data_IF_657083423471
#
_entry.id   IF_657083423471
#
_cell.length_a   1.000
_cell.length_b   1.000
_cell.length_c   1.000
_cell.angle_alpha   90.00
_cell.angle_beta   90.00
_cell.angle_gamma   90.00
#
_symmetry.space_group_name_H-M   'P 1'
#
loop_
_entity.id
_entity.type
_entity.pdbx_description
1 polymer ?
#
# COMPACT_ATOMS: atom_id res chain seq x y z
N UNK A 1 -3.83 24.41 4.09
CA UNK A 1 -3.20 24.69 3.29
C UNK A 1 -2.29 25.56 3.94
N UNK A 2 -0.21 25.61 3.82
CA UNK A 2 0.27 26.66 4.48
C UNK A 2 -0.08 27.96 3.67
N UNK A 3 -0.75 28.57 3.79
CA UNK A 3 -1.23 29.98 3.25
C UNK A 3 -0.42 31.51 4.20
N UNK A 4 -0.03 32.14 3.32
CA UNK A 4 0.97 33.14 3.79
C UNK A 4 0.39 33.75 5.10
N UNK A 5 -1.34 33.61 5.51
CA UNK A 5 -1.20 34.26 7.31
C UNK A 5 -0.87 33.09 7.97
N UNK A 6 -0.23 31.37 7.71
CA UNK A 6 1.23 30.70 8.51
C UNK A 6 2.20 30.97 8.84
N UNK A 7 2.47 32.01 7.75
CA UNK A 7 4.00 32.44 8.40
C UNK A 7 4.11 33.14 9.59
N UNK A 8 3.58 34.18 9.68
CA UNK A 8 3.32 34.56 11.21
C UNK A 8 3.48 33.87 12.24
N UNK A 9 2.44 33.18 12.14
CA UNK A 9 2.15 31.95 13.27
C UNK A 9 3.23 30.80 13.33
N UNK A 10 4.12 30.37 12.18
CA UNK A 10 5.25 30.20 12.24
C UNK A 10 6.15 30.54 12.57
N UNK A 11 6.68 31.64 12.25
CA UNK A 11 7.79 32.98 12.67
C UNK A 11 7.54 32.71 14.73
N UNK A 12 6.82 32.96 15.07
CA UNK A 12 6.01 32.68 16.54
C UNK A 12 6.26 31.84 17.01
N UNK A 13 5.97 30.21 16.29
CA UNK A 13 6.39 28.89 17.08
C UNK A 13 7.47 28.56 16.40
N UNK A 14 8.75 29.08 15.42
CA UNK A 14 9.49 28.75 15.19
C UNK A 14 10.75 29.91 16.53
N UNK A 15 10.32 30.97 17.04
CA UNK A 15 11.09 30.86 18.21
C UNK A 15 10.72 30.27 19.35
N UNK A 16 9.89 29.95 19.47
CA UNK A 16 9.58 28.74 20.25
C UNK A 16 10.22 27.35 20.37
N UNK A 17 10.82 26.96 19.11
CA UNK A 17 11.17 25.84 18.78
C UNK A 17 12.63 25.51 18.71
N UNK A 18 13.49 26.77 18.42
CA UNK A 18 14.84 26.95 18.21
C UNK A 18 15.51 26.54 19.85
N UNK A 19 14.48 25.74 20.59
CA UNK A 19 14.88 25.49 22.30
C UNK A 19 14.79 23.76 22.16
N UNK A 20 14.84 23.31 21.20
CA UNK A 20 15.16 22.24 20.75
C UNK A 20 15.90 21.74 19.69
N UNK A 21 16.76 22.09 19.58
CA UNK A 21 18.21 21.69 18.69
C UNK A 21 18.39 20.82 17.84
N UNK A 22 17.57 20.64 16.89
CA UNK A 22 17.79 20.34 15.61
C UNK A 22 17.60 21.34 14.35
N UNK A 23 18.08 21.36 13.64
CA UNK A 23 18.37 22.36 12.49
C UNK A 23 17.41 21.69 11.22
N UNK A 24 16.64 22.42 11.12
CA UNK A 24 15.32 22.31 10.14
C UNK A 24 15.98 22.78 9.12
N UNK A 25 16.40 22.00 8.04
CA UNK A 25 16.59 21.71 6.91
C UNK A 25 15.81 21.74 5.57
N UNK A 26 15.40 23.93 5.15
CA UNK A 26 14.44 23.96 4.01
C UNK A 26 15.16 23.58 2.68
N UNK A 27 13.98 23.47 1.85
CA UNK A 27 14.52 23.61 0.31
C UNK A 27 13.62 23.96 -0.42
N UNK A 28 13.72 24.48 -1.50
CA UNK A 28 12.47 25.45 -2.28
C UNK A 28 12.44 24.23 -3.47
N UNK A 29 10.98 24.46 -3.57
CA UNK A 29 9.99 23.23 -4.43
C UNK A 29 9.88 24.14 -5.83
N UNK A 30 10.59 24.58 -6.80
CA UNK A 30 10.21 25.19 -8.22
C UNK A 30 8.72 25.12 -8.71
N UNK A 31 8.10 23.93 -9.06
CA UNK A 31 6.79 23.27 -9.24
C UNK A 31 5.40 24.34 -8.08
N UNK A 32 5.39 24.43 -6.83
CA UNK A 32 4.67 25.17 -5.95
C UNK A 32 5.52 26.31 -5.51
N UNK A 33 6.41 27.01 -6.30
CA UNK A 33 7.30 27.96 -6.15
C UNK A 33 6.87 28.60 -4.64
N UNK A 34 7.17 27.70 -4.00
CA UNK A 34 7.54 27.86 -1.88
C UNK A 34 8.66 26.98 -1.56
N UNK A 35 8.88 27.51 -0.20
CA UNK A 35 10.07 26.90 0.71
C UNK A 35 9.58 26.13 1.28
N UNK A 36 10.27 24.54 1.78
CA UNK A 36 9.71 24.03 2.35
C UNK A 36 10.49 23.63 3.28
N UNK A 37 10.04 22.84 4.22
CA UNK A 37 10.77 21.60 5.50
C UNK A 37 11.39 20.84 5.19
N UNK A 38 12.26 20.11 4.90
CA UNK A 38 12.56 18.60 4.99
C UNK A 38 11.85 17.59 6.14
N UNK A 39 10.84 16.45 5.87
CA UNK A 39 10.94 15.54 4.80
C UNK A 39 10.09 16.30 3.63
N UNK A 40 9.24 17.12 3.65
CA UNK A 40 8.47 17.62 2.93
C UNK A 40 8.84 17.40 1.13
N UNK A 41 8.37 16.57 0.37
CA UNK A 41 8.00 16.21 -0.90
C UNK A 41 6.98 16.64 -1.67
N UNK A 42 7.07 17.00 -2.98
CA UNK A 42 6.80 17.52 -3.76
C UNK A 42 5.91 15.95 -4.73
N UNK A 43 4.78 15.73 -5.19
CA UNK A 43 4.10 14.45 -5.85
C UNK A 43 3.87 15.07 -7.10
N UNK A 44 4.56 14.74 -7.91
CA UNK A 44 3.98 15.06 -9.34
C UNK A 44 2.73 14.79 -9.94
N UNK A 45 1.82 13.65 -9.15
CA UNK A 45 0.70 12.81 -9.84
C UNK A 45 -0.43 13.85 -9.11
N UNK A 46 -0.28 14.34 -7.72
CA UNK A 46 -1.29 15.44 -7.30
C UNK A 46 -0.55 16.66 -7.28
N UNK A 47 0.14 17.20 -8.12
CA UNK A 47 0.25 18.55 -8.38
C UNK A 47 0.84 19.82 -7.13
N UNK A 48 1.43 18.90 -5.85
CA UNK A 48 1.09 19.34 -4.53
C UNK A 48 2.31 18.86 -3.31
N UNK A 49 2.77 19.51 -2.73
CA UNK A 49 4.08 19.43 -1.60
C UNK A 49 3.50 18.78 0.17
N UNK A 50 3.93 17.52 0.29
CA UNK A 50 2.98 16.63 0.99
C UNK A 50 4.25 16.47 2.30
N UNK A 51 3.97 16.93 3.73
CA UNK A 51 4.90 16.59 4.53
C UNK A 51 5.00 15.03 4.86
N UNK A 52 5.80 14.23 5.49
CA UNK A 52 6.31 12.79 5.95
C UNK A 52 5.70 12.25 4.64
N UNK A 53 5.43 12.42 3.60
CA UNK A 53 5.34 11.74 2.21
C UNK A 53 5.96 10.07 2.57
N UNK A 54 5.01 9.25 2.58
CA UNK A 54 5.55 8.06 1.59
C UNK A 54 5.73 6.94 0.52
N UNK A 55 4.75 8.01 -0.20
CA UNK A 55 4.65 7.22 -1.86
C UNK A 55 3.81 8.00 -2.80
N UNK A 56 3.15 7.91 -3.42
CA UNK A 56 2.02 7.96 -4.28
C UNK A 56 1.35 6.69 -4.77
N UNK A 57 0.44 6.32 -4.27
CA UNK A 57 -0.29 4.87 -4.61
C UNK A 57 -1.25 5.40 -5.39
N UNK A 58 -0.82 4.42 -6.71
CA UNK A 58 -1.85 4.56 -8.06
C UNK A 58 -3.23 3.57 -7.59
N UNK A 59 -3.69 2.88 -6.63
CA UNK A 59 -4.86 2.19 -6.33
C UNK A 59 -5.07 3.07 -5.81
N UNK A 60 -4.99 3.93 -4.66
CA UNK A 60 -6.07 4.55 -3.74
C UNK A 60 -5.94 6.07 -4.35
N UNK A 61 -5.13 6.11 -5.60
CA UNK A 61 -5.20 7.89 -6.10
C UNK A 61 -4.88 8.58 -5.41
N UNK A 62 -4.40 7.98 -4.19
CA UNK A 62 -3.79 9.11 -3.37
C UNK A 62 -2.48 9.11 -2.54
N UNK A 63 -1.94 10.31 -2.09
CA UNK A 63 -0.44 10.36 -1.48
C UNK A 63 -1.00 9.06 -0.11
N UNK A 64 0.27 8.87 -0.01
CA UNK A 64 0.37 8.03 1.32
C UNK A 64 0.97 9.04 2.20
N UNK A 65 0.84 8.46 3.28
CA UNK A 65 1.49 9.70 4.51
C UNK A 65 1.97 9.52 5.87
N UNK A 66 2.38 9.69 6.65
CA UNK A 66 2.53 9.27 8.12
C UNK A 66 1.06 9.16 8.75
N UNK A 67 0.12 10.37 8.49
CA UNK A 67 -0.94 10.84 9.02
C UNK A 67 -2.11 9.73 9.02
N UNK A 68 -1.66 9.47 7.47
CA UNK A 68 -2.81 8.71 6.79
C UNK A 68 -2.17 7.07 6.52
N UNK A 69 -1.25 6.90 6.90
CA UNK A 69 -0.52 5.79 6.93
C UNK A 69 -1.12 4.41 7.64
N UNK A 70 -2.12 4.79 8.60
CA UNK A 70 -3.42 3.39 8.88
C UNK A 70 -3.96 3.11 8.14
N UNK A 71 -4.71 4.08 7.05
CA UNK A 71 -5.63 3.69 6.55
C UNK A 71 -4.98 2.39 4.77
N UNK A 72 -3.90 3.10 4.95
CA UNK A 72 -3.19 2.09 3.69
C UNK A 72 -2.91 0.83 4.65
N UNK A 73 -2.27 0.64 5.47
CA UNK A 73 -2.42 -0.30 6.24
C UNK A 73 -3.74 -1.34 5.93
N UNK A 74 -4.92 -0.31 6.65
CA UNK A 74 -6.23 -1.29 6.80
C UNK A 74 -6.38 -1.43 4.85
N UNK A 75 -6.19 -0.57 4.20
CA UNK A 75 -6.27 -0.67 2.54
C UNK A 75 -6.01 -2.31 2.45
N UNK A 76 -4.50 -2.57 2.76
CA UNK A 76 -4.12 -4.08 2.43
C UNK A 76 -4.74 -5.28 2.96
N UNK A 77 -5.22 -4.56 4.34
CA UNK A 77 -5.52 -6.10 5.41
C UNK A 77 -7.15 -6.44 4.24
N UNK A 78 -8.03 -5.22 4.18
CA UNK A 78 -9.36 -5.14 3.69
C UNK A 78 -9.11 -6.30 2.33
N UNK A 79 -8.19 -5.72 1.20
CA UNK A 79 -8.01 -6.73 0.36
C UNK A 79 -7.52 -8.29 0.09
N UNK A 80 -6.70 -8.19 1.52
CA UNK A 80 -6.18 -9.53 1.35
C UNK A 80 -7.73 -9.77 1.83
N UNK A 81 -8.39 -9.75 3.03
CA UNK A 81 -9.59 -10.41 3.01
C UNK A 81 -10.61 -10.65 2.35
N UNK A 82 -10.83 -9.90 1.07
CA UNK A 82 -11.19 -9.91 0.04
C UNK A 82 -10.84 -10.91 -1.25
N UNK A 83 -9.42 -11.04 -1.17
CA UNK A 83 -8.93 -12.20 -1.87
C UNK A 83 -9.44 -13.09 -1.02
N UNK A 84 -8.90 -13.74 0.16
CA UNK A 84 -8.98 -14.49 0.95
C UNK A 84 -10.75 -15.06 0.81
N UNK A 85 -11.77 -14.51 0.70
CA UNK A 85 -12.93 -14.60 0.25
C UNK A 85 -13.43 -15.76 -0.85
N UNK A 86 -12.74 -15.05 -1.95
CA UNK A 86 -13.27 -14.70 -3.02
C UNK A 86 -12.31 -16.14 -3.54
N UNK A 87 -11.43 -16.38 -3.29
CA UNK A 87 -10.59 -17.95 -2.89
C UNK A 87 -11.26 -18.56 -2.51
N UNK A 88 -11.80 -18.58 -1.36
CA UNK A 88 -12.82 -19.55 -0.97
C UNK A 88 -14.12 -20.06 -1.95
N UNK A 89 -14.82 -18.54 -2.38
CA UNK A 89 -15.43 -19.11 -3.20
C UNK A 89 -15.34 -20.07 -4.63
N UNK A 90 -13.97 -19.80 -5.30
CA UNK A 90 -13.55 -19.69 -6.84
C UNK A 90 -13.13 -21.25 -6.17
N UNK A 91 -11.99 -21.86 -4.96
CA UNK A 91 -11.91 -22.74 -5.20
C UNK A 91 -12.32 -24.34 -5.65
N UNK A 92 -13.70 -24.66 -4.84
CA UNK A 92 -14.47 -25.83 -4.95
C UNK A 92 -15.14 -25.61 -6.79
N UNK A 93 -14.89 -24.50 -7.37
CA UNK A 93 -15.34 -24.53 -8.79
C UNK A 93 -14.25 -25.07 -9.54
N UNK A 94 -12.74 -24.48 -9.05
CA UNK A 94 -11.31 -25.09 -9.62
C UNK A 94 -11.06 -26.57 -9.54
N UNK A 95 -11.80 -26.92 -8.27
CA UNK A 95 -11.65 -28.60 -7.85
C UNK A 95 -12.41 -29.26 -8.79
N UNK A 96 -13.44 -28.92 -8.70
CA UNK A 96 -14.63 -29.69 -10.12
C UNK A 96 -13.93 -29.74 -11.52
N UNK A 97 -13.20 -28.60 -12.14
CA UNK A 97 -12.59 -28.28 -13.24
C UNK A 97 -11.23 -28.90 -13.41
N UNK A 98 -10.53 -29.22 -12.23
CA UNK A 98 -9.22 -29.87 -12.24
C UNK A 98 -8.89 -30.27 -13.50
N UNK A 99 -9.74 -31.22 -13.79
CA UNK A 99 -9.69 -32.63 -14.73
C UNK A 99 -9.78 -31.93 -15.89
N UNK A 100 -10.44 -30.86 -16.62
CA UNK A 100 -9.65 -30.68 -17.34
C UNK A 100 -9.15 -29.51 -18.03
N UNK A 101 -7.96 -28.94 -16.98
CA UNK A 101 -6.99 -28.16 -16.85
C UNK A 101 -5.78 -28.67 -16.74
N UNK A 102 -6.00 -30.05 -15.50
CA UNK A 102 -4.12 -30.76 -16.01
C UNK A 102 -4.39 -31.96 -16.51
N UNK A 103 -3.93 -32.06 -17.41
CA UNK A 103 -3.83 -33.28 -18.08
C UNK A 103 -3.30 -34.49 -17.09
N UNK A 104 -3.49 -35.76 -17.28
CA UNK A 104 -3.24 -36.67 -16.52
C UNK A 104 -1.83 -37.05 -16.51
N UNK A 105 -1.07 -36.63 -17.32
CA UNK A 105 0.33 -37.17 -17.61
C UNK A 105 1.54 -35.40 -17.33
N UNK A 106 0.81 -34.50 -16.55
CA UNK A 106 1.65 -33.42 -16.49
C UNK A 106 2.36 -33.48 -15.03
N UNK A 107 3.50 -33.09 -15.29
CA UNK A 107 5.08 -33.21 -14.46
C UNK A 107 4.71 -31.96 -13.62
N UNK A 108 5.21 -32.34 -12.34
CA UNK A 108 5.31 -31.08 -11.51
C UNK A 108 5.66 -29.71 -12.16
N UNK A 109 6.40 -29.59 -13.19
CA UNK A 109 6.79 -28.73 -13.71
C UNK A 109 5.99 -27.99 -14.44
N UNK A 110 4.89 -28.98 -15.27
CA UNK A 110 3.85 -28.59 -16.11
C UNK A 110 2.97 -28.07 -15.08
N UNK A 111 2.79 -28.67 -14.27
CA UNK A 111 1.86 -28.07 -13.04
C UNK A 111 2.41 -26.56 -12.67
N UNK A 112 3.18 -26.19 -12.70
CA UNK A 112 3.86 -24.86 -11.98
C UNK A 112 3.57 -23.95 -12.70
N UNK A 113 4.27 -24.27 -14.57
CA UNK A 113 4.04 -23.12 -15.54
C UNK A 113 2.19 -23.28 -15.69
N UNK A 114 1.38 -23.80 -15.12
CA UNK A 114 -0.11 -23.27 -15.05
C UNK A 114 -0.57 -22.48 -14.50
N UNK A 115 0.37 -22.55 -13.24
CA UNK A 115 -0.41 -21.49 -11.82
C UNK A 115 0.84 -20.53 -11.99
N UNK A 116 1.22 -20.31 -13.42
CA UNK A 116 2.26 -19.24 -13.21
C UNK A 116 1.54 -17.87 -13.90
N UNK A 117 1.49 -16.92 -12.98
CA UNK A 117 0.63 -15.92 -13.69
C UNK A 117 0.54 -15.35 -14.96
N UNK A 118 2.05 -15.17 -15.47
CA UNK A 118 2.32 -14.89 -17.09
C UNK A 118 2.06 -15.77 -18.16
N UNK A 119 2.16 -16.97 -17.66
CA UNK A 119 2.02 -18.07 -18.76
C UNK A 119 0.06 -18.14 -18.80
N UNK A 120 0.02 -18.45 -17.34
CA UNK A 120 -1.97 -18.56 -17.47
C UNK A 120 -2.46 -17.20 -18.31
N UNK A 121 -1.99 -16.35 -18.20
CA UNK A 121 -2.51 -15.59 -19.03
C UNK A 121 -2.22 -15.41 -20.43
N UNK A 122 -0.98 -15.71 -20.91
CA UNK A 122 -0.75 -15.53 -21.99
C UNK A 122 -1.33 -16.83 -22.77
N UNK A 123 -1.89 -17.93 -22.07
CA UNK A 123 -3.23 -18.80 -22.69
C UNK A 123 -3.99 -18.71 -22.53
N UNK A 124 -4.98 -17.55 -21.67
CA UNK A 124 -5.84 -17.04 -21.84
C UNK A 124 -6.29 -16.54 -23.25
N UNK A 125 -5.42 -15.61 -23.31
CA UNK A 125 -5.38 -14.66 -24.48
C UNK A 125 -5.09 -15.34 -26.12
N UNK A 126 -4.82 -16.63 -25.64
CA UNK A 126 -4.33 -17.51 -26.94
C UNK A 126 -5.68 -18.50 -27.31
N UNK A 127 -6.03 -18.75 -26.39
CA UNK A 127 -7.35 -20.18 -25.82
C UNK A 127 -8.38 -19.64 -26.39
N UNK A 128 -8.92 -20.73 -27.43
CA UNK A 128 -10.41 -20.24 -28.00
C UNK A 128 -11.29 -20.77 -26.60
N UNK A 129 -11.41 -22.01 -25.82
CA UNK A 129 -11.99 -22.46 -24.90
C UNK A 129 -11.56 -21.53 -23.55
N UNK A 130 -12.23 -20.55 -23.61
CA UNK A 130 -11.79 -19.40 -22.41
C UNK A 130 -12.49 -19.79 -21.06
N UNK A 131 -13.15 -20.40 -20.68
CA UNK A 131 -14.17 -20.49 -19.43
C UNK A 131 -13.10 -21.07 -18.31
N UNK A 132 -12.69 -22.54 -18.16
CA UNK A 132 -11.82 -23.22 -17.37
C UNK A 132 -10.04 -22.09 -17.39
N UNK A 133 -9.89 -21.63 -18.57
CA UNK A 133 -8.21 -20.68 -18.30
C UNK A 133 -8.77 -19.59 -17.50
N UNK A 134 -9.54 -18.81 -17.82
CA UNK A 134 -10.33 -17.44 -16.95
C UNK A 134 -10.47 -17.87 -15.43
N UNK A 135 -10.68 -18.97 -15.25
CA UNK A 135 -11.04 -18.89 -13.54
C UNK A 135 -9.50 -19.59 -13.37
N UNK A 136 -8.48 -20.40 -13.79
CA UNK A 136 -7.17 -20.40 -13.68
C UNK A 136 -6.45 -18.95 -13.21
N UNK A 137 -6.36 -17.88 -14.64
CA UNK A 137 -5.80 -16.89 -13.66
C UNK A 137 -6.87 -15.92 -12.95
N UNK A 138 -8.11 -15.43 -12.79
CA UNK A 138 -8.69 -15.38 -11.86
C UNK A 138 -8.17 -15.79 -10.56
N UNK A 139 -7.75 -17.14 -10.33
CA UNK A 139 -7.44 -17.66 -8.84
C UNK A 139 -5.78 -16.87 -8.77
N UNK A 140 -5.07 -17.38 -10.03
CA UNK A 140 -3.62 -17.18 -9.61
C UNK A 140 -2.96 -15.31 -9.77
N UNK A 141 -4.08 -14.69 -10.10
CA UNK A 141 -4.25 -13.37 -9.69
C UNK A 141 -4.13 -13.23 -8.36
N UNK A 142 -5.77 -13.93 -8.15
CA UNK A 142 -6.18 -13.67 -6.50
C UNK A 142 -4.69 -13.64 -5.29
N UNK A 143 -4.40 -15.20 -5.63
CA UNK A 143 -3.39 -15.50 -4.83
C UNK A 143 -2.59 -14.51 -5.12
N UNK A 144 -1.84 -14.24 -6.16
CA UNK A 144 -0.70 -13.16 -5.94
C UNK A 144 -0.86 -11.71 -5.59
N UNK A 145 -2.49 -11.20 -5.92
CA UNK A 145 -2.89 -10.02 -5.13
C UNK A 145 -2.39 -10.18 -3.63
N UNK A 146 -2.91 -11.14 -3.19
CA UNK A 146 -3.40 -11.68 -1.27
C UNK A 146 -1.69 -11.37 -0.87
N UNK A 147 -0.88 -12.38 -1.52
CA UNK A 147 0.94 -12.74 -1.56
C UNK A 147 1.29 -11.41 -0.91
N UNK A 148 0.94 -10.19 -2.39
CA UNK A 148 1.62 -8.88 -2.20
C UNK A 148 1.44 -7.89 -1.04
N UNK A 149 -0.26 -7.78 -1.02
CA UNK A 149 -1.06 -7.01 0.11
C UNK A 149 -0.83 -7.57 1.43
N UNK A 150 -0.46 -8.87 1.92
CA UNK A 150 -0.25 -9.29 3.29
C UNK A 150 1.72 -8.82 3.25
N UNK A 151 2.23 -9.11 2.50
CA UNK A 151 3.90 -9.07 2.39
C UNK A 151 3.71 -7.29 2.72
N UNK A 152 3.15 -6.59 2.12
CA UNK A 152 3.65 -5.07 1.70
C UNK A 152 3.32 -4.56 3.46
N UNK A 153 1.65 -5.05 3.31
CA UNK A 153 1.06 -4.34 4.61
C UNK A 153 1.82 -4.76 5.84
N UNK A 154 2.35 -5.83 6.05
CA UNK A 154 2.68 -6.31 7.41
C UNK A 154 3.69 -5.38 7.51
N UNK A 155 4.81 -5.94 6.27
CA UNK A 155 6.49 -5.15 6.50
C UNK A 155 6.03 -3.38 6.45
N UNK A 156 5.08 -2.91 5.79
CA UNK A 156 4.73 -1.38 6.61
C UNK A 156 4.38 -1.30 7.94
N UNK A 157 3.64 -1.90 8.24
CA UNK A 157 2.64 -2.02 9.73
C UNK A 157 4.30 -2.34 10.67
N UNK A 158 5.06 -3.22 10.66
CA UNK A 158 6.54 -3.64 11.28
C UNK A 158 7.42 -2.50 10.53
N UNK A 159 7.15 -1.43 9.73
CA UNK A 159 8.13 -0.40 9.83
C UNK A 159 7.61 0.75 10.19
N UNK A 160 6.76 1.09 10.70
CA UNK A 160 5.74 1.99 11.56
C UNK A 160 6.11 1.91 12.87
N UNK A 161 6.69 0.64 13.98
CA UNK A 161 6.16 -0.08 15.25
C UNK A 161 7.83 0.30 15.20
N UNK A 162 8.62 -0.33 14.03
CA UNK A 162 10.00 -0.30 14.88
C UNK A 162 10.45 1.40 14.52
N UNK A 163 9.97 2.06 13.96
CA UNK A 163 10.43 3.50 13.48
C UNK A 163 11.87 3.29 12.46
N UNK A 164 11.46 2.39 11.59
CA UNK A 164 12.23 2.02 10.35
C UNK A 164 11.91 3.35 9.15
N UNK A 165 10.95 3.79 9.52
CA UNK A 165 10.26 4.58 8.07
C UNK A 165 11.30 5.85 7.51
N UNK A 166 11.24 5.71 6.28
CA UNK A 166 12.13 7.38 5.67
C UNK A 166 12.48 8.14 6.56
N UNK A 167 11.42 8.68 7.79
CA UNK A 167 11.51 9.84 8.50
C UNK A 167 12.14 9.67 9.67
N UNK A 168 12.33 8.39 10.18
CA UNK A 168 12.71 7.87 11.45
C UNK A 168 13.71 8.81 12.04
N UNK A 169 14.85 9.45 11.68
CA UNK A 169 15.41 10.32 12.16
C UNK A 169 14.76 11.65 12.84
N UNK A 170 13.31 11.93 12.46
CA UNK A 170 12.70 13.05 12.84
C UNK A 170 11.80 12.85 13.77
N UNK A 171 10.89 11.65 13.57
CA UNK A 171 9.61 11.36 14.45
C UNK A 171 9.73 10.34 15.17
N UNK A 172 10.63 9.31 15.48
CA UNK A 172 10.79 8.35 15.96
C UNK A 172 9.49 7.15 15.43
N UNK A 173 9.04 6.10 16.13
CA UNK A 173 8.18 4.98 16.25
C UNK A 173 6.87 5.77 16.08
N UNK A 174 5.72 4.75 15.62
CA UNK A 174 4.52 5.30 15.71
C UNK A 174 4.37 3.76 16.43
N UNK A 175 3.49 4.45 17.35
CA UNK A 175 2.25 3.43 18.14
C UNK A 175 1.33 3.05 17.58
N UNK A 176 0.46 2.06 17.95
CA UNK A 176 -0.71 1.45 17.02
C UNK A 176 -1.86 2.65 17.36
N UNK A 177 -1.96 3.56 18.32
CA UNK A 177 -3.33 4.33 18.63
C UNK A 177 -2.53 5.50 17.62
N UNK A 178 -1.54 5.86 17.51
CA UNK A 178 -0.99 6.82 16.48
C UNK A 178 -1.71 6.54 14.89
N UNK A 179 -1.35 5.48 14.61
CA UNK A 179 -1.67 4.71 13.69
C UNK A 179 -3.22 4.54 13.28
N UNK A 180 -4.01 3.79 14.33
CA UNK A 180 -5.37 3.45 13.80
C UNK A 180 -6.39 3.97 14.70
N UNK A 181 -5.65 5.70 15.51
CA UNK A 181 -6.20 6.17 16.05
C UNK A 181 -7.24 5.87 17.44
N UNK A 182 -7.90 6.31 17.98
CA UNK A 182 -8.19 6.34 20.27
C UNK A 182 -8.60 4.44 20.47
N UNK A 183 -9.45 3.73 19.71
CA UNK A 183 -10.13 2.79 19.22
C UNK A 183 -9.33 1.64 18.85
N UNK A 184 -7.31 2.00 18.53
CA UNK A 184 -6.98 0.70 18.52
C UNK A 184 -7.24 0.05 17.04
N UNK A 185 -7.07 -1.61 17.54
CA UNK A 185 -7.75 -2.27 17.00
C UNK A 185 -8.71 -2.40 16.36
N UNK A 186 -10.08 -1.99 17.20
CA UNK A 186 -11.41 -1.82 16.74
C UNK A 186 -11.43 -1.07 15.94
N UNK A 187 -10.60 0.11 15.59
CA UNK A 187 -10.89 0.70 14.39
C UNK A 187 -10.46 0.00 13.34
N UNK A 188 -10.00 -1.54 13.10
CA UNK A 188 -9.24 -2.35 11.94
C UNK A 188 -10.58 -2.98 11.73
N UNK A 189 -12.12 -3.37 12.31
CA UNK A 189 -12.71 -3.64 12.40
C UNK A 189 -14.17 -3.17 11.82
N UNK A 190 -13.89 -1.86 12.41
CA UNK A 190 -14.94 -0.49 12.14
C UNK A 190 -14.41 0.69 12.01
N UNK A 191 -13.97 0.70 10.96
CA UNK A 191 -13.52 2.17 10.36
C UNK A 191 -13.81 3.53 9.90
N UNK A 192 -14.38 4.02 11.68
CA UNK A 192 -15.23 5.29 11.77
C UNK A 192 -14.91 6.58 11.09
#
# INVERSE_FOLDING_TARGET
LCDVTTQSKLELSVTQLTAHNTAYKFWHCERCESYMCKPTQHCIFCRKCFHFKDHHCFFLGACVLRQNMGNFILFCFYTSLTCLYSLCVIAPYMYENINHIVKSDADYFNIFLNFCFPIALARLLHSRDGSSILLVTIFDMLITILCICLVYGIWKLHSCLTGKQRYANITGKQNLREIFGSYGLSNIIFPY
#
